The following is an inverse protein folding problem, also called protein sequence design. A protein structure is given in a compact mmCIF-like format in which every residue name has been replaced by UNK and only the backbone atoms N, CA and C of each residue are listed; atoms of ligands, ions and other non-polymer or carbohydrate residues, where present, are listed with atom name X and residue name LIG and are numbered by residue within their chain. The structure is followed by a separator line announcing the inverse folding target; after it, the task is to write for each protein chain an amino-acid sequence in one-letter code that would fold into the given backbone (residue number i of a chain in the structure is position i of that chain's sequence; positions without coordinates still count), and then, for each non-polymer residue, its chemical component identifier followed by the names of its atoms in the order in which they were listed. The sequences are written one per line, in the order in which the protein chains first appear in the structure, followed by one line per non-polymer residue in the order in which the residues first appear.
data_IF_530936903814
#
_entry.id   IF_530936903814
#
_cell.length_a   1.000
_cell.length_b   1.000
_cell.length_c   1.000
_cell.angle_alpha   90.00
_cell.angle_beta   90.00
_cell.angle_gamma   90.00
#
_symmetry.space_group_name_H-M   'P 1'
#
loop_
_entity.id
_entity.type
_entity.pdbx_description
1 polymer ?
#
# COMPACT_ATOMS: atom_id res chain seq x y z
N UNK A 1 0.92 13.22 30.83
CA UNK A 1 0.76 11.59 30.25
C UNK A 1 0.24 11.81 28.72
N UNK A 2 0.67 11.48 27.79
CA UNK A 2 0.43 11.24 26.71
C UNK A 2 -0.62 10.08 26.14
N UNK A 3 -1.88 10.18 25.98
CA UNK A 3 -1.87 8.94 25.46
C UNK A 3 -2.09 7.93 24.34
N UNK A 4 -0.72 7.20 24.14
CA UNK A 4 -0.79 6.92 22.56
C UNK A 4 -1.66 6.19 22.02
N UNK A 5 -2.19 7.03 21.30
CA UNK A 5 -3.45 6.24 20.30
C UNK A 5 -3.22 5.37 19.33
N UNK A 6 -3.33 4.00 19.59
CA UNK A 6 -3.04 3.19 18.70
C UNK A 6 -3.30 3.60 16.81
N UNK A 7 -4.32 4.54 16.74
CA UNK A 7 -4.52 5.01 15.41
C UNK A 7 -3.39 5.51 14.58
N UNK A 8 -2.57 7.05 15.32
CA UNK A 8 -1.55 7.11 14.61
C UNK A 8 -0.39 6.10 13.91
N UNK A 9 -0.13 4.18 14.92
CA UNK A 9 0.53 3.63 14.54
C UNK A 9 -0.41 2.79 12.74
N UNK A 10 -0.89 2.95 12.81
CA UNK A 10 -1.82 2.09 11.49
C UNK A 10 -1.87 3.27 10.38
N UNK A 11 -1.75 4.36 10.46
CA UNK A 11 -1.52 4.87 9.68
C UNK A 11 0.11 5.18 9.21
N UNK A 12 0.95 4.76 10.27
CA UNK A 12 2.72 4.77 9.72
C UNK A 12 2.67 3.75 9.13
N UNK A 13 1.82 2.27 9.64
CA UNK A 13 2.24 0.77 8.95
C UNK A 13 2.16 0.83 7.17
N UNK A 14 0.63 1.73 7.10
CA UNK A 14 -0.22 1.70 5.86
C UNK A 14 0.91 2.38 4.69
N UNK A 15 1.13 3.61 5.71
CA UNK A 15 2.38 4.75 5.01
C UNK A 15 3.44 4.04 3.97
N UNK A 16 4.01 3.61 5.32
CA UNK A 16 5.27 2.61 5.29
C UNK A 16 4.91 1.20 4.11
N UNK A 17 4.17 0.70 4.29
CA UNK A 17 3.69 -0.11 3.07
C UNK A 17 3.51 0.13 1.55
N UNK A 18 2.84 0.91 1.76
CA UNK A 18 2.52 2.47 0.17
C UNK A 18 3.65 2.43 -0.42
N UNK A 19 4.52 2.94 0.69
CA UNK A 19 5.87 3.54 0.39
C UNK A 19 7.04 2.87 -0.04
N UNK A 20 7.17 1.64 0.33
CA UNK A 20 7.60 0.55 -0.29
C UNK A 20 7.24 0.04 -1.53
N UNK A 21 5.63 -0.47 -2.06
CA UNK A 21 5.29 -0.66 -2.84
C UNK A 21 5.77 0.53 -4.18
N UNK A 22 6.23 1.75 -3.98
CA UNK A 22 6.36 2.58 -4.98
C UNK A 22 7.62 2.57 -5.25
N UNK A 23 8.50 2.37 -4.28
CA UNK A 23 9.89 1.54 -4.98
C UNK A 23 10.10 0.38 -5.19
N UNK A 24 9.32 -0.29 -5.54
CA UNK A 24 9.04 -1.70 -6.59
C UNK A 24 8.10 -1.28 -7.66
N UNK A 25 7.22 -0.48 -7.48
CA UNK A 25 6.72 0.34 -8.81
C UNK A 25 7.51 1.13 -9.86
N UNK A 26 8.60 1.85 -9.41
CA UNK A 26 9.31 2.75 -9.84
C UNK A 26 10.10 1.63 -11.45
N UNK A 27 11.18 0.85 -10.70
CA UNK A 27 12.26 0.05 -11.93
C UNK A 27 11.08 -0.56 -12.95
N UNK A 28 10.03 -1.11 -12.32
CA UNK A 28 8.75 -1.31 -13.25
C UNK A 28 8.38 -0.49 -14.73
N UNK A 29 8.15 0.51 -13.91
CA UNK A 29 8.00 2.27 -14.75
C UNK A 29 8.31 2.27 -15.67
N UNK A 30 9.87 2.21 -15.14
CA UNK A 30 11.04 2.96 -16.28
C UNK A 30 11.35 1.73 -16.85
N UNK A 31 10.56 0.49 -17.03
CA UNK A 31 11.13 -0.34 -17.87
C UNK A 31 10.18 -0.99 -18.52
N UNK A 32 8.97 -0.23 -18.48
CA UNK A 32 7.43 -0.64 -19.40
C UNK A 32 8.11 -1.41 -20.38
N UNK A 33 8.62 -1.04 -21.79
CA UNK A 33 9.01 -0.64 -22.74
C UNK A 33 9.32 -2.47 -23.07
N UNK A 34 10.19 -2.96 -22.03
CA UNK A 34 11.02 -3.63 -22.03
C UNK A 34 10.16 -5.01 -21.20
N UNK A 35 8.54 -5.15 -20.57
CA UNK A 35 8.93 -6.11 -19.71
C UNK A 35 7.81 -6.67 -20.37
N UNK A 36 6.92 -6.06 -21.04
CA UNK A 36 5.45 -6.17 -22.04
C UNK A 36 4.44 -6.59 -21.39
N UNK A 37 3.39 -7.21 -21.72
CA UNK A 37 2.21 -7.17 -20.85
C UNK A 37 1.64 -8.31 -19.83
N UNK A 38 2.60 -8.78 -19.88
CA UNK A 38 2.62 -9.80 -18.77
C UNK A 38 2.94 -9.08 -17.17
N UNK A 39 3.78 -8.30 -17.46
CA UNK A 39 4.64 -7.70 -16.73
C UNK A 39 3.52 -6.61 -15.66
N UNK A 40 2.66 -6.19 -16.64
CA UNK A 40 1.41 -5.22 -16.32
C UNK A 40 0.33 -5.89 -15.43
N UNK A 41 0.05 -7.20 -15.45
CA UNK A 41 -0.65 -8.02 -15.21
C UNK A 41 0.22 -8.35 -13.33
N UNK A 42 1.88 -8.94 -13.58
CA UNK A 42 2.11 -8.98 -12.28
C UNK A 42 2.11 -7.11 -11.45
N UNK A 43 2.09 -6.51 -11.77
CA UNK A 43 2.01 -5.24 -10.78
C UNK A 43 0.61 -5.00 -10.47
N UNK A 44 -0.37 -4.83 -11.34
CA UNK A 44 -1.75 -4.89 -11.42
C UNK A 44 -2.49 -5.58 -9.99
N UNK A 45 -1.60 -7.04 -9.77
CA UNK A 45 -1.95 -8.40 -8.92
C UNK A 45 -1.12 -7.32 -7.64
N UNK A 46 -0.04 -6.87 -7.24
CA UNK A 46 0.42 -6.37 -6.01
C UNK A 46 -0.30 -5.23 -5.42
N UNK A 47 -0.42 -4.66 -6.31
CA UNK A 47 -1.06 -3.67 -6.54
C UNK A 47 -2.62 -3.72 -5.84
N UNK A 48 -3.53 -4.89 -6.31
CA UNK A 48 -4.38 -5.31 -5.64
C UNK A 48 -4.53 -5.84 -4.74
N UNK A 49 -3.44 -6.42 -3.67
CA UNK A 49 -3.21 -7.16 -2.65
C UNK A 49 -3.06 -5.51 -1.77
N UNK A 50 -2.45 -4.81 -1.93
CA UNK A 50 -2.49 -3.81 -0.93
C UNK A 50 -3.71 -2.92 -1.06
N UNK A 51 -4.19 -2.68 -1.96
CA UNK A 51 -5.75 -2.15 -1.86
C UNK A 51 -6.76 -2.87 -1.33
N UNK A 52 -6.55 -4.24 -1.14
CA UNK A 52 -7.27 -5.36 -0.18
C UNK A 52 -6.81 -4.99 1.12
N UNK A 53 -5.56 -4.94 1.71
CA UNK A 53 -5.15 -4.36 2.50
C UNK A 53 -5.91 -3.64 3.21
N UNK A 54 -5.78 -2.23 2.71
CA UNK A 54 -5.96 -1.11 2.78
C UNK A 54 -7.66 -1.36 3.00
N UNK A 55 -8.35 -1.28 2.13
CA UNK A 55 -10.39 -1.70 2.29
C UNK A 55 -10.11 -2.29 3.32
N UNK A 56 -9.41 -3.28 3.69
CA UNK A 56 -9.84 -4.42 5.21
C UNK A 56 -9.34 -3.03 6.40
N UNK A 57 -8.16 -2.63 6.61
CA UNK A 57 -7.97 -1.95 7.47
C UNK A 57 -9.20 -0.83 7.81
N UNK A 58 -10.06 -0.39 6.58
CA UNK A 58 -10.48 0.76 6.52
C UNK A 58 -11.94 -0.05 7.24
N UNK A 59 -12.28 -0.89 6.87
CA UNK A 59 -13.40 -1.97 7.14
C UNK A 59 -13.23 -1.77 8.91
N UNK A 60 -11.96 -2.53 9.25
CA UNK A 60 -12.45 -2.68 10.90
C UNK A 60 -12.15 -1.37 11.33
N UNK A 61 -12.59 -0.05 11.13
CA UNK A 61 -12.61 1.10 11.82
C UNK A 61 -11.11 1.58 11.92
N UNK A 62 -10.01 1.00 12.32
CA UNK A 62 -8.61 1.66 12.70
C UNK A 62 -8.44 2.76 12.00
N UNK A 63 -9.26 3.30 11.17
CA UNK A 63 -9.13 4.53 10.63
C UNK A 63 -9.83 5.76 11.80
N UNK A 64 -10.86 5.60 12.06
CA UNK A 64 -12.02 6.22 12.83
C UNK A 64 -11.65 6.95 13.76
N UNK A 65 -11.13 8.32 13.78
CA UNK A 65 -11.27 9.60 14.73
C UNK A 65 -12.65 9.49 15.57
N UNK A 66 -12.31 9.41 16.73
CA UNK A 66 -13.38 9.64 17.91
C UNK A 66 -12.19 10.19 18.93
#
# INVERSE_FOLDING_TARGET
WVQFNFHYYFYALIFLALDVLVVFLYPWAVNLRALGSASFVAVLIVVAIILIGYIYAWKKKALEWK
#
